data_IF_814660004859
#
_entry.id   IF_814660004859
#
_cell.length_a   1.000
_cell.length_b   1.000
_cell.length_c   1.000
_cell.angle_alpha   90.00
_cell.angle_beta   90.00
_cell.angle_gamma   90.00
#
_symmetry.space_group_name_H-M   'P 1'
#
loop_
_entity.id
_entity.type
_entity.pdbx_description
1 polymer ?
#
# COMPACT_ATOMS: atom_id res chain seq x y z
N UNK A 1 -10.82 -10.46 -14.93
CA UNK A 1 -10.62 -9.38 -14.72
C UNK A 1 -9.19 -8.67 -16.00
N UNK A 2 -8.97 -8.03 -16.94
CA UNK A 2 -7.88 -8.08 -17.91
C UNK A 2 -7.01 -6.94 -16.94
N UNK A 3 -5.74 -7.23 -17.44
CA UNK A 3 -4.98 -6.31 -16.74
C UNK A 3 -3.81 -5.71 -17.91
N UNK A 4 -3.83 -3.59 -17.67
CA UNK A 4 -3.16 -3.64 -18.82
C UNK A 4 -1.50 -3.36 -18.53
N UNK A 5 -0.80 -2.43 -19.59
CA UNK A 5 0.15 -2.30 -19.10
C UNK A 5 0.58 -1.29 -18.12
N UNK A 6 -0.11 -0.57 -17.49
CA UNK A 6 0.23 0.03 -16.56
C UNK A 6 -0.14 0.03 -15.23
N UNK A 7 -0.99 -1.42 -15.51
CA UNK A 7 -0.95 -2.75 -14.18
C UNK A 7 0.01 -2.86 -13.79
N UNK A 8 0.40 -3.67 -14.82
CA UNK A 8 1.98 -4.70 -14.54
C UNK A 8 2.97 -3.62 -14.04
N UNK A 9 3.46 -2.07 -14.63
CA UNK A 9 4.22 -1.41 -14.56
C UNK A 9 4.10 -1.20 -13.09
N UNK A 10 2.70 -0.59 -12.32
CA UNK A 10 2.54 -0.44 -11.09
C UNK A 10 2.52 -1.18 -9.88
N UNK A 11 2.25 -2.73 -10.41
CA UNK A 11 2.93 -4.21 -9.72
C UNK A 11 3.97 -3.67 -9.77
N UNK A 12 4.93 -3.90 -10.66
CA UNK A 12 6.45 -4.12 -10.65
C UNK A 12 7.08 -3.28 -10.22
N UNK A 13 6.98 -1.81 -9.87
CA UNK A 13 7.33 -0.85 -9.16
C UNK A 13 6.98 -1.04 -7.55
N UNK A 14 5.82 -1.15 -7.31
CA UNK A 14 5.23 -1.19 -5.85
C UNK A 14 6.04 -2.81 -5.38
N UNK A 15 6.38 -3.72 -6.05
CA UNK A 15 7.36 -5.24 -6.03
C UNK A 15 8.66 -4.39 -5.66
N UNK A 16 9.25 -3.89 -6.32
CA UNK A 16 10.63 -3.27 -6.32
C UNK A 16 10.48 -2.23 -4.83
N UNK A 17 9.67 -1.69 -5.10
CA UNK A 17 9.65 -0.41 -3.82
C UNK A 17 9.13 -1.14 -2.55
N UNK A 18 8.60 -1.88 -1.78
CA UNK A 18 8.05 -2.41 -1.20
C UNK A 18 8.62 -3.41 -0.58
N UNK A 19 9.89 -4.60 -1.36
CA UNK A 19 11.20 -5.30 -0.85
C UNK A 19 12.05 -4.19 -0.74
N UNK A 20 12.50 -2.94 -1.06
CA UNK A 20 13.32 -2.13 -0.43
C UNK A 20 12.88 -1.55 0.88
N UNK A 21 11.70 -1.64 1.14
CA UNK A 21 10.90 -0.57 2.03
C UNK A 21 11.48 -1.35 3.41
N UNK A 22 11.67 -2.28 3.53
CA UNK A 22 11.38 -2.96 5.12
C UNK A 22 13.38 -2.74 5.40
N UNK A 23 14.73 -2.12 4.52
CA UNK A 23 15.80 -2.02 4.35
C UNK A 23 15.64 -0.66 4.60
N UNK A 24 14.97 0.34 4.33
CA UNK A 24 14.84 1.85 4.75
C UNK A 24 14.31 2.35 6.04
N UNK A 25 13.34 1.26 6.39
CA UNK A 25 12.69 1.10 7.71
C UNK A 25 13.64 1.06 8.85
N UNK A 26 14.64 0.11 8.38
CA UNK A 26 15.85 -0.64 9.65
C UNK A 26 16.59 0.53 9.92
N UNK A 27 17.44 1.12 8.69
CA UNK A 27 18.15 2.35 8.72
C UNK A 27 18.07 3.51 9.06
N UNK A 28 16.42 4.09 9.90
CA UNK A 28 16.12 4.83 10.71
C UNK A 28 15.80 4.42 12.15
N UNK A 29 16.22 5.66 12.81
CA UNK A 29 15.83 5.18 14.37
C UNK A 29 14.55 5.37 14.86
N UNK A 30 13.42 4.38 14.63
CA UNK A 30 12.17 3.61 14.78
C UNK A 30 11.89 4.55 16.33
N UNK A 31 11.28 5.61 16.29
CA UNK A 31 11.01 6.04 17.41
C UNK A 31 9.93 5.87 18.30
N UNK A 32 10.43 5.18 19.66
CA UNK A 32 9.75 4.70 20.22
C UNK A 32 9.07 3.19 20.15
N UNK A 33 9.37 2.06 21.53
CA UNK A 33 8.87 1.07 21.77
C UNK A 33 7.27 1.39 22.20
N UNK A 34 6.22 1.15 21.06
CA UNK A 34 5.07 0.97 20.41
C UNK A 34 4.57 -0.13 21.80
N UNK A 35 3.17 -0.15 22.09
CA UNK A 35 3.06 -1.46 23.09
C UNK A 35 2.14 -2.37 22.23
N UNK A 36 2.48 -3.75 22.34
CA UNK A 36 1.72 -4.50 21.49
C UNK A 36 0.53 -4.36 20.96
N UNK A 37 -0.41 -3.47 21.84
CA UNK A 37 -2.12 -3.38 21.25
C UNK A 37 -1.87 -2.59 20.53
N UNK A 38 -1.30 -1.56 20.11
CA UNK A 38 -0.82 -0.48 18.86
C UNK A 38 -1.13 -1.36 17.70
N UNK A 39 -0.59 -2.73 17.88
CA UNK A 39 0.01 -3.54 16.13
C UNK A 39 -1.58 -3.45 15.83
N UNK A 40 -3.12 -4.17 16.33
CA UNK A 40 -3.99 -4.33 15.45
C UNK A 40 -4.46 -2.93 15.71
N UNK A 41 -4.74 -1.96 16.40
CA UNK A 41 -5.17 -0.71 16.15
C UNK A 41 -4.58 -0.12 14.70
N UNK A 42 -3.52 -0.17 14.13
CA UNK A 42 -2.57 -0.02 13.40
C UNK A 42 -2.64 -1.05 12.04
N UNK A 43 -2.76 -2.10 12.32
CA UNK A 43 -3.54 -3.21 11.10
C UNK A 43 -4.95 -2.89 10.79
N UNK A 44 -5.71 -2.48 11.70
CA UNK A 44 -7.04 -2.14 11.39
C UNK A 44 -7.30 -0.79 10.62
N UNK A 45 -6.63 0.07 10.80
CA UNK A 45 -6.45 1.51 9.98
C UNK A 45 -5.55 1.04 8.84
N UNK A 46 -4.80 0.29 8.73
CA UNK A 46 -4.04 0.35 7.14
C UNK A 46 -5.49 -0.99 6.29
N UNK A 47 -6.15 -1.24 6.93
CA UNK A 47 -7.34 -2.31 6.27
C UNK A 47 -8.47 -1.85 5.63
N UNK A 48 -8.77 -0.87 6.71
CA UNK A 48 -9.96 0.21 6.58
C UNK A 48 -9.79 1.52 5.90
N UNK A 49 -8.84 2.11 6.37
CA UNK A 49 -8.69 3.58 5.71
C UNK A 49 -8.32 3.50 4.26
N UNK A 50 -8.15 2.76 3.47
CA UNK A 50 -7.99 3.10 2.28
C UNK A 50 -9.48 2.82 1.52
N UNK A 51 -9.99 1.77 2.25
CA UNK A 51 -11.90 1.67 2.00
C UNK A 51 -12.70 2.53 1.89
N UNK A 52 -12.45 3.50 3.27
CA UNK A 52 -13.08 4.82 3.78
C UNK A 52 -13.13 5.58 2.85
N UNK A 53 -11.53 5.83 2.64
CA UNK A 53 -11.40 7.46 1.14
C UNK A 53 -11.78 6.89 0.06
N UNK A 54 -11.89 5.65 -0.31
CA UNK A 54 -12.28 5.39 -1.78
C UNK A 54 -14.14 5.46 -1.58
N UNK A 55 -14.69 5.26 -0.34
CA UNK A 55 -16.29 5.25 -0.24
C UNK A 55 -16.38 6.36 -0.84
N UNK A 56 -15.69 7.78 0.12
CA UNK A 56 -15.99 9.02 0.14
C UNK A 56 -15.94 9.72 -1.58
N UNK A 57 -14.27 9.17 -1.67
CA UNK A 57 -14.23 9.94 -3.31
C UNK A 57 -15.23 9.12 -3.86
N UNK A 58 -15.83 8.22 -3.74
CA UNK A 58 -16.76 7.68 -4.84
C UNK A 58 -18.20 8.45 -4.42
N UNK A 59 -18.52 8.90 -3.56
CA UNK A 59 -19.88 9.63 -3.04
C UNK A 59 -19.57 11.28 -3.37
N UNK A 60 -18.05 11.59 -3.10
CA UNK A 60 -18.43 13.14 -3.75
C UNK A 60 -17.09 13.50 -4.67
N UNK A 61 -17.58 13.35 -5.74
CA UNK A 61 -17.02 12.95 -7.08
C UNK A 61 -16.04 14.21 -7.45
N UNK A 62 -14.38 13.42 -6.80
CA UNK A 62 -13.25 14.42 -6.63
C UNK A 62 -12.68 13.70 -8.55
N UNK A 63 -12.73 14.59 -9.09
CA UNK A 63 -12.34 15.68 -10.57
C UNK A 63 -10.86 14.58 -10.16
N UNK A 64 -9.90 13.99 -10.97
CA UNK A 64 -8.71 13.28 -10.52
C UNK A 64 -7.50 14.67 -11.41
N UNK A 65 -6.90 14.61 -10.43
CA UNK A 65 -5.91 15.53 -10.44
C UNK A 65 -5.07 15.79 -11.77
N UNK A 66 -4.69 17.04 -12.35
CA UNK A 66 -4.02 16.29 -13.81
C UNK A 66 -2.59 15.73 -13.81
N UNK A 67 -2.30 15.76 -12.44
CA UNK A 67 -0.98 14.71 -12.02
C UNK A 67 -1.18 12.83 -11.96
N UNK A 68 -2.13 13.35 -11.80
CA UNK A 68 -2.78 11.51 -11.33
C UNK A 68 -2.80 11.17 -13.03
N UNK A 69 -4.04 11.97 -13.73
CA UNK A 69 -4.09 11.61 -15.14
C UNK A 69 -2.73 11.31 -15.73
N UNK A 70 -1.77 12.08 -15.67
CA UNK A 70 -0.19 12.02 -16.38
C UNK A 70 0.54 10.87 -15.85
N UNK A 71 0.38 10.37 -14.87
CA UNK A 71 1.01 9.39 -14.08
C UNK A 71 0.65 7.98 -14.61
N UNK A 72 -0.79 7.62 -14.27
CA UNK A 72 -1.96 6.98 -14.51
C UNK A 72 -1.98 6.63 -15.60
N UNK A 73 -1.49 6.74 -16.95
CA UNK A 73 -0.93 6.31 -17.83
C UNK A 73 -0.21 5.84 -18.36
N UNK A 74 1.03 5.74 -17.62
CA UNK A 74 1.80 4.95 -17.54
C UNK A 74 2.26 3.87 -16.29
N UNK A 75 1.50 4.23 -15.31
CA UNK A 75 1.62 3.95 -13.97
C UNK A 75 0.16 3.75 -12.96
N UNK A 76 -0.18 2.35 -13.09
CA UNK A 76 -1.74 2.43 -12.00
C UNK A 76 -1.28 2.36 -10.39
N UNK A 77 -1.26 3.71 -9.73
CA UNK A 77 -0.97 3.91 -8.45
C UNK A 77 -1.73 3.07 -7.19
N UNK A 78 -3.21 2.68 -8.30
CA UNK A 78 -3.57 1.74 -6.98
C UNK A 78 -3.35 0.14 -6.91
N UNK A 79 -3.11 -0.31 -8.26
CA UNK A 79 -2.05 -1.30 -7.82
C UNK A 79 -0.41 -1.25 -7.17
N UNK A 80 -0.07 -0.12 -7.90
CA UNK A 80 1.81 0.05 -7.41
C UNK A 80 1.22 0.23 -5.65
N UNK A 81 0.10 0.78 -4.91
CA UNK A 81 0.52 0.79 -3.60
C UNK A 81 0.06 -0.63 -2.61
N UNK A 82 -1.24 -1.57 -4.11
CA UNK A 82 -1.47 -3.01 -3.00
C UNK A 82 -0.07 -3.73 -3.56
N UNK A 83 0.67 -3.83 -4.39
CA UNK A 83 1.96 -4.68 -4.64
C UNK A 83 2.60 -3.73 -3.23
N UNK A 84 2.89 -2.69 -3.22
CA UNK A 84 4.02 -2.53 -2.86
C UNK A 84 3.33 -3.07 -0.96
N UNK A 85 2.12 -2.78 -0.61
CA UNK A 85 1.93 -2.54 0.70
C UNK A 85 2.36 -4.44 0.84
N UNK A 86 1.87 -5.28 -0.15
CA UNK A 86 1.71 -6.66 0.25
C UNK A 86 2.92 -6.88 0.61
N UNK A 87 3.81 -6.34 -0.19
CA UNK A 87 5.29 -7.20 -0.41
C UNK A 87 6.11 -6.54 0.64
N UNK A 88 5.77 -4.81 1.02
CA UNK A 88 6.37 -4.36 2.31
C UNK A 88 6.10 -5.76 3.60
N UNK A 89 4.86 -6.20 3.43
CA UNK A 89 4.44 -6.53 4.50
C UNK A 89 4.96 -8.45 4.61
N UNK A 90 5.27 -8.88 3.73
CA UNK A 90 5.58 -10.04 3.44
C UNK A 90 7.52 -10.34 3.58
N UNK A 91 7.87 -9.32 2.88
CA UNK A 91 9.20 -9.44 3.01
C UNK A 91 9.93 -8.84 4.58
N UNK A 92 9.12 -7.86 5.06
CA UNK A 92 9.39 -7.19 6.28
C UNK A 92 8.79 -8.54 7.55
N UNK A 93 8.20 -8.88 7.49
CA UNK A 93 7.56 -10.16 7.97
C UNK A 93 8.57 -11.36 7.86
N UNK A 94 9.06 -11.65 6.46
CA UNK A 94 9.96 -12.30 6.46
C UNK A 94 11.30 -12.05 6.97
N UNK A 95 11.53 -10.99 6.62
CA UNK A 95 13.33 -10.50 7.62
C UNK A 95 12.82 -10.66 9.72
N UNK A 96 11.54 -10.09 10.29
CA UNK A 96 11.33 -10.00 11.54
C UNK A 96 11.50 -11.89 11.60
N UNK A 97 10.95 -12.41 10.82
CA UNK A 97 11.02 -13.78 11.64
C UNK A 97 12.77 -14.75 11.26
N UNK A 98 13.14 -14.64 10.53
CA UNK A 98 14.23 -15.03 9.80
C UNK A 98 15.44 -14.43 10.35
N UNK A 99 15.34 -13.15 10.10
CA UNK A 99 16.78 -12.75 10.64
C UNK A 99 17.15 -11.71 12.08
N UNK A 100 15.50 -11.30 12.51
CA UNK A 100 15.32 -11.16 14.18
C UNK A 100 15.10 -9.85 14.48
N UNK A 101 14.69 -9.07 13.30
CA UNK A 101 14.41 -7.66 13.11
C UNK A 101 13.80 -7.11 14.82
N UNK A 102 14.11 -5.77 14.83
CA UNK A 102 13.44 -5.45 16.49
C UNK A 102 12.09 -5.09 15.91
N UNK A 103 11.23 -5.63 17.35
CA UNK A 103 9.36 -5.64 17.57
C UNK A 103 9.52 -3.64 16.86
N UNK A 104 9.90 -2.96 17.25
CA UNK A 104 9.53 -1.40 16.76
C UNK A 104 9.33 -1.40 15.29
N UNK A 105 9.50 -1.86 14.04
CA UNK A 105 10.20 -2.19 12.86
C UNK A 105 8.72 -3.28 12.57
N UNK A 106 7.87 -3.59 13.58
CA UNK A 106 6.62 -4.62 13.08
C UNK A 106 5.39 -3.58 13.01
N UNK A 107 5.42 -2.42 13.02
CA UNK A 107 4.64 -1.25 13.16
C UNK A 107 4.10 -0.87 11.77
N UNK A 108 5.32 -0.07 11.49
CA UNK A 108 5.56 -0.35 10.36
C UNK A 108 4.86 -1.03 9.03
N UNK A 109 5.76 -2.18 9.32
CA UNK A 109 5.33 -3.24 8.46
C UNK A 109 4.39 -4.50 8.20
N UNK A 110 3.60 -3.95 9.80
CA UNK A 110 1.80 -4.66 9.65
C UNK A 110 1.03 -3.35 8.79
N UNK A 111 1.17 -2.05 9.05
CA UNK A 111 0.98 -1.12 8.85
C UNK A 111 0.59 -1.09 7.43
N UNK A 112 1.87 -1.13 6.29
CA UNK A 112 2.22 -1.20 5.23
C UNK A 112 1.41 -2.65 4.36
N UNK A 113 1.87 -3.96 4.90
CA UNK A 113 1.34 -5.16 4.66
C UNK A 113 -0.44 -4.99 5.02
N UNK A 114 -1.29 -4.69 5.87
CA UNK A 114 -2.28 -4.39 6.18
C UNK A 114 -3.04 -2.84 5.33
N UNK A 115 -2.30 -2.03 4.78
CA UNK A 115 -2.81 -0.40 3.59
C UNK A 115 -2.83 -1.46 2.31
N UNK A 116 -2.19 -2.67 2.12
CA UNK A 116 -2.05 -3.08 0.89
C UNK A 116 -3.19 -3.64 0.65
N UNK A 117 -3.96 -4.67 1.25
CA UNK A 117 -5.27 -5.42 1.49
C UNK A 117 -6.02 -4.54 1.27
N UNK A 118 -5.88 -3.39 2.50
CA UNK A 118 -6.91 -2.13 2.49
C UNK A 118 -6.89 -1.11 0.59
N UNK A 119 -5.86 -1.44 0.06
CA UNK A 119 -6.23 -0.58 -1.04
C UNK A 119 -6.24 -1.83 -2.42
N UNK A 120 -6.34 -3.16 -1.99
CA UNK A 120 -7.34 -3.95 -2.92
C UNK A 120 -9.05 -4.09 -2.55
N UNK A 121 -9.14 -3.82 -1.42
CA UNK A 121 -10.97 -2.95 -0.96
C UNK A 121 -11.18 -1.97 -1.52
N UNK A 122 -10.48 -0.67 -1.11
CA UNK A 122 -10.23 0.43 -1.93
C UNK A 122 -10.89 0.40 -3.49
N UNK A 123 -9.92 -0.53 -4.44
CA UNK A 123 -10.07 -0.82 -5.58
C UNK A 123 -11.71 -1.42 -6.24
N UNK A 124 -12.46 -2.58 -5.21
CA UNK A 124 -13.52 -2.59 -5.29
C UNK A 124 -14.32 -2.28 -5.12
N UNK A 125 -14.78 -0.64 -4.45
CA UNK A 125 -15.20 0.13 -3.79
C UNK A 125 -15.31 1.15 -5.30
N UNK A 126 -14.13 2.02 -5.36
CA UNK A 126 -14.05 2.94 -6.23
C UNK A 126 -13.46 2.35 -7.70
N UNK A 127 -13.52 1.49 -8.31
CA UNK A 127 -12.52 0.76 -9.85
C UNK A 127 -12.40 1.92 -10.52
N UNK A 128 -12.56 3.34 -10.47
CA UNK A 128 -12.51 4.56 -11.01
C UNK A 128 -11.15 5.16 -10.28
N UNK A 129 -11.00 4.84 -9.58
CA UNK A 129 -9.58 5.27 -8.46
C UNK A 129 -8.65 5.02 -9.17
N UNK A 130 -8.51 3.56 -10.06
CA UNK A 130 -7.30 3.31 -10.96
C UNK A 130 -7.65 4.01 -12.23
N UNK A 131 -7.08 5.15 -12.21
CA UNK A 131 -7.24 5.65 -13.53
C UNK A 131 -6.14 4.99 -14.64
N UNK A 132 -7.56 4.72 -15.97
CA UNK A 132 -6.88 3.48 -17.18
C UNK A 132 -7.54 4.73 -18.13
N UNK A 133 -6.71 5.55 -18.82
CA UNK A 133 -7.09 6.35 -20.09
C UNK A 133 -7.35 5.50 -21.27
N UNK A 134 -6.79 4.54 -21.45
CA UNK A 134 -6.66 3.73 -22.59
C UNK A 134 -7.84 2.37 -22.27
N UNK A 135 -8.53 2.31 -21.23
CA UNK A 135 -10.05 1.17 -21.29
C UNK A 135 -10.31 1.91 -22.74
#
# INVERSE_FOLDING_TARGET
MKLYRSDWTGIILGVIFGAYQPFAILNKPIVSSFPHQALIQVMVFGLIGPPILALISRLFITNNSSFQEKIGRYVNLVFMMVAYGITTGAVGLGYHLLVGLPHQALMPIVFFGSAGFGFLGAYFINPQAAYRPHE
#
